data_IF_497175690126
#
_entry.id   IF_497175690126
#
_cell.length_a   1.000
_cell.length_b   1.000
_cell.length_c   1.000
_cell.angle_alpha   90.00
_cell.angle_beta   90.00
_cell.angle_gamma   90.00
#
_symmetry.space_group_name_H-M   'P 1'
#
loop_
_entity.id
_entity.type
_entity.pdbx_description
1 polymer ?
#
# COMPACT_ATOMS: atom_id res chain seq x y z
N UNK A 1 -12.03 -0.28 -2.84
CA UNK A 1 -11.68 -1.48 -3.73
C UNK A 1 -10.63 -2.38 -2.24
N UNK A 2 -11.64 -3.38 -2.36
CA UNK A 2 -11.05 -4.86 -1.44
C UNK A 2 -10.51 -6.08 -1.96
N UNK A 3 -9.85 -6.79 -1.51
CA UNK A 3 -9.08 -7.59 -1.78
C UNK A 3 -9.44 -8.76 -1.12
N UNK A 4 -10.02 -10.12 -1.52
CA UNK A 4 -9.89 -11.04 -0.98
C UNK A 4 -8.90 -12.00 -1.43
N UNK A 5 -8.01 -12.49 -0.18
CA UNK A 5 -6.90 -13.43 -0.16
C UNK A 5 -7.51 -14.77 0.03
N UNK A 6 -7.38 -15.41 -1.05
CA UNK A 6 -7.92 -17.17 -1.14
C UNK A 6 -6.61 -17.95 -1.28
N UNK A 7 -6.49 -18.88 0.28
CA UNK A 7 -5.56 -19.80 0.71
C UNK A 7 -4.87 -20.29 -0.52
N UNK A 8 -5.36 -20.54 -1.44
CA UNK A 8 -5.11 -21.39 -3.10
C UNK A 8 -4.24 -20.53 -3.87
N UNK A 9 -3.62 -19.26 -3.00
CA UNK A 9 -2.96 -18.69 -3.83
C UNK A 9 -3.38 -17.70 -4.16
N UNK A 10 -4.19 -17.30 -4.68
CA UNK A 10 -5.20 -16.42 -5.62
C UNK A 10 -5.86 -15.27 -4.59
N UNK A 11 -4.98 -13.55 -5.27
CA UNK A 11 -5.98 -12.85 -4.95
C UNK A 11 -6.50 -12.35 -5.85
N UNK A 12 -7.94 -11.68 -5.52
CA UNK A 12 -9.03 -11.09 -6.37
C UNK A 12 -9.47 -10.19 -5.48
N UNK A 13 -9.97 -9.32 -5.84
CA UNK A 13 -10.36 -7.85 -6.17
C UNK A 13 -12.05 -7.39 -6.03
N UNK A 14 -12.45 -6.70 -5.53
CA UNK A 14 -13.72 -5.77 -5.95
C UNK A 14 -13.66 -4.20 -5.55
N UNK A 15 -14.44 -3.85 -6.50
CA UNK A 15 -14.68 -2.02 -6.07
C UNK A 15 -16.38 -1.84 -4.84
N UNK A 16 -15.91 -2.14 -3.88
CA UNK A 16 -16.45 -2.19 -2.64
C UNK A 16 -15.20 -1.91 -1.48
N UNK A 17 -16.06 -1.11 -0.07
CA UNK A 17 -14.99 -0.94 0.88
C UNK A 17 -15.71 -2.41 1.67
N UNK A 18 -14.82 -2.33 3.07
CA UNK A 18 -15.18 -3.36 3.92
C UNK A 18 -16.44 -3.11 4.46
N UNK A 19 -16.56 -1.60 4.66
CA UNK A 19 -17.98 -1.16 5.41
C UNK A 19 -19.40 -1.53 4.56
N UNK A 20 -18.77 -1.53 3.30
CA UNK A 20 -19.93 -1.67 2.10
C UNK A 20 -20.38 -2.90 2.48
N UNK A 21 -19.58 -4.18 2.18
CA UNK A 21 -19.38 -5.68 2.39
C UNK A 21 -19.98 -6.02 3.88
N UNK A 22 -19.79 -5.45 5.22
CA UNK A 22 -20.28 -5.45 5.80
C UNK A 22 -21.75 -5.36 6.32
N UNK A 23 -21.77 -4.01 5.97
CA UNK A 23 -23.50 -3.86 5.68
C UNK A 23 -24.44 -4.26 4.90
N UNK A 24 -23.97 -5.10 3.73
CA UNK A 24 -24.12 -5.63 2.87
C UNK A 24 -24.80 -7.44 3.73
N UNK A 25 -24.15 -7.52 4.40
CA UNK A 25 -23.80 -8.52 4.90
C UNK A 25 -25.15 -8.98 6.03
N UNK A 26 -25.01 -7.79 6.71
CA UNK A 26 -25.73 -7.64 7.84
C UNK A 26 -27.36 -7.35 7.40
N UNK A 27 -27.49 -6.84 6.10
CA UNK A 27 -29.11 -6.29 5.94
C UNK A 27 -29.23 -7.65 4.62
N UNK A 28 -28.75 -7.94 4.24
CA UNK A 28 -28.68 -8.88 3.31
C UNK A 28 -29.13 -10.47 4.10
N UNK A 29 -28.17 -11.21 4.72
CA UNK A 29 -27.77 -12.27 6.28
C UNK A 29 -27.32 -13.10 5.30
N UNK A 30 -26.56 -11.99 3.86
CA UNK A 30 -25.57 -13.03 2.99
C UNK A 30 -23.76 -12.90 3.81
N UNK A 31 -22.87 -13.86 3.29
CA UNK A 31 -21.68 -13.57 3.47
C UNK A 31 -21.02 -12.48 2.87
N UNK A 32 -20.18 -11.98 4.11
CA UNK A 32 -18.94 -10.85 3.85
C UNK A 32 -18.57 -10.34 2.78
N UNK A 33 -18.38 -11.87 2.11
CA UNK A 33 -17.38 -11.76 0.81
C UNK A 33 -18.49 -11.93 -0.34
N UNK A 34 -19.48 -11.88 -0.28
CA UNK A 34 -20.57 -12.11 -1.18
C UNK A 34 -21.15 -11.18 -2.11
N UNK A 35 -19.83 -10.47 -3.10
CA UNK A 35 -19.60 -9.51 -3.92
C UNK A 35 -18.98 -10.53 -5.13
N UNK A 36 -18.96 -9.51 -6.59
CA UNK A 36 -18.45 -9.91 -7.80
C UNK A 36 -16.87 -9.26 -8.12
N UNK A 37 -16.03 -10.51 -7.14
CA UNK A 37 -14.50 -10.66 -6.97
C UNK A 37 -14.33 -10.62 -8.65
N UNK A 38 -13.20 -9.92 -9.17
CA UNK A 38 -12.02 -10.36 -9.96
C UNK A 38 -11.07 -10.50 -9.94
N UNK A 39 -10.25 -11.48 -10.57
CA UNK A 39 -8.70 -11.41 -10.93
C UNK A 39 -8.07 -10.00 -10.12
N UNK A 40 -7.56 -10.09 -8.86
CA UNK A 40 -6.72 -8.87 -8.93
C UNK A 40 -5.11 -8.38 -9.66
N UNK A 41 -4.96 -7.27 -9.87
CA UNK A 41 -3.67 -7.54 -10.60
C UNK A 41 -2.65 -6.91 -9.39
N UNK A 42 -1.91 -8.07 -8.79
CA UNK A 42 -1.17 -7.84 -7.99
C UNK A 42 0.13 -6.76 -7.89
N UNK A 43 -0.11 -5.98 -7.22
CA UNK A 43 0.96 -4.94 -6.74
C UNK A 43 2.02 -5.21 -5.61
N UNK A 44 2.02 -6.54 -4.92
CA UNK A 44 2.81 -6.73 -4.03
C UNK A 44 2.55 -8.05 -4.24
N UNK A 45 3.64 -9.30 -3.71
CA UNK A 45 3.80 -10.53 -3.65
C UNK A 45 2.54 -11.10 -3.18
N UNK A 46 2.47 -12.57 -3.06
CA UNK A 46 1.35 -13.13 -2.48
C UNK A 46 1.55 -13.33 -0.87
N UNK A 47 3.08 -13.54 -0.61
CA UNK A 47 3.25 -13.55 1.09
C UNK A 47 3.28 -12.50 1.57
N UNK A 48 2.92 -11.04 0.96
CA UNK A 48 2.79 -9.24 1.58
C UNK A 48 1.30 -9.33 1.49
N UNK A 49 0.54 -9.70 0.57
CA UNK A 49 -0.54 -10.10 0.84
C UNK A 49 -1.18 -10.23 1.87
N UNK A 50 -0.66 -12.25 1.86
CA UNK A 50 -0.96 -12.69 3.33
C UNK A 50 -0.25 -11.75 4.66
N UNK A 51 0.58 -11.53 4.99
CA UNK A 51 1.25 -10.80 6.04
C UNK A 51 0.51 -9.49 6.26
N UNK A 52 -0.16 -8.74 5.49
CA UNK A 52 -1.09 -7.82 5.66
C UNK A 52 -2.36 -8.11 5.81
N UNK A 53 -2.96 -9.22 5.43
CA UNK A 53 -4.17 -9.68 5.78
C UNK A 53 -4.25 -10.04 6.87
N UNK A 54 -2.92 -11.05 7.26
CA UNK A 54 -3.22 -11.31 9.32
C UNK A 54 -3.13 -10.60 10.08
N UNK A 55 -2.40 -9.37 9.75
CA UNK A 55 -2.51 -8.00 10.23
C UNK A 55 -3.94 -7.12 10.42
N UNK A 56 -4.54 -7.24 9.32
CA UNK A 56 -5.38 -5.77 9.37
C UNK A 56 -6.85 -6.26 8.88
N UNK A 57 -6.95 -7.40 8.22
CA UNK A 57 -7.89 -8.00 7.39
C UNK A 57 -9.14 -8.55 8.81
N UNK A 58 -10.31 -9.37 7.85
CA UNK A 58 -11.24 -9.69 8.61
C UNK A 58 -11.67 -11.11 7.62
N UNK A 59 -12.24 -11.77 8.82
CA UNK A 59 -12.60 -13.17 8.18
C UNK A 59 -13.55 -12.97 7.36
N UNK A 60 -13.26 -13.81 5.95
CA UNK A 60 -14.36 -14.57 5.55
C UNK A 60 -14.49 -16.06 4.91
N UNK A 61 -15.33 -16.67 4.58
CA UNK A 61 -15.83 -17.69 4.52
C UNK A 61 -14.91 -18.58 3.47
N UNK A 62 -14.47 -17.70 2.26
CA UNK A 62 -13.72 -17.96 1.41
C UNK A 62 -12.30 -17.62 1.56
N UNK A 63 -11.74 -16.84 2.74
CA UNK A 63 -10.34 -16.67 2.95
C UNK A 63 -10.48 -15.33 3.91
N UNK A 64 -9.46 -14.39 3.29
CA UNK A 64 -9.09 -13.04 4.73
C UNK A 64 -9.49 -11.69 3.48
N UNK A 65 -10.31 -10.82 4.04
CA UNK A 65 -10.65 -9.70 3.22
C UNK A 65 -9.59 -8.54 3.60
N UNK A 66 -9.45 -7.73 2.82
CA UNK A 66 -8.22 -6.76 3.09
C UNK A 66 -8.53 -5.79 2.78
N UNK A 67 -8.70 -4.63 2.82
CA UNK A 67 -8.80 -2.89 2.30
C UNK A 67 -8.40 -2.35 1.75
N UNK A 68 -7.95 -1.94 0.58
CA UNK A 68 -7.07 -1.13 -0.16
C UNK A 68 -6.39 -0.59 0.21
N UNK A 69 -6.30 0.40 1.32
CA UNK A 69 -6.03 1.48 2.04
C UNK A 69 -4.65 0.86 2.84
N UNK A 70 -4.73 -0.33 3.05
CA UNK A 70 -2.97 -1.08 3.84
C UNK A 70 -2.21 -1.20 2.54
N UNK A 71 -2.68 -1.91 1.65
CA UNK A 71 -1.83 -1.85 0.21
C UNK A 71 -1.33 -0.89 -0.24
N UNK A 72 -2.18 0.15 -0.31
CA UNK A 72 -1.53 2.06 -0.48
C UNK A 72 -0.62 1.87 0.54
N UNK A 73 -0.83 1.87 1.99
CA UNK A 73 0.08 2.30 2.77
C UNK A 73 1.29 1.27 2.73
N UNK A 74 1.10 0.19 2.53
CA UNK A 74 2.78 -0.61 2.07
C UNK A 74 3.51 -0.26 0.47
N UNK A 75 3.10 0.20 -0.11
CA UNK A 75 3.49 1.18 -1.28
C UNK A 75 3.81 2.03 -1.28
N UNK A 76 3.34 2.88 -0.34
CA UNK A 76 3.45 4.55 0.19
C UNK A 76 4.64 5.22 -0.26
N UNK A 77 5.39 4.40 0.12
CA UNK A 77 7.42 4.61 0.27
C UNK A 77 8.01 4.49 -1.14
N UNK A 78 7.46 3.39 -1.97
CA UNK A 78 8.49 3.00 -2.83
C UNK A 78 7.85 4.08 -3.53
N UNK A 79 6.27 4.59 -4.07
CA UNK A 79 5.47 5.13 -5.07
C UNK A 79 6.23 6.46 -4.79
N UNK A 80 6.29 7.09 -3.57
CA UNK A 80 7.09 8.80 -3.36
C UNK A 80 8.34 8.36 -4.05
N UNK A 81 9.39 7.21 -3.05
CA UNK A 81 10.94 7.33 -3.96
C UNK A 81 11.24 7.36 -5.34
N UNK A 82 9.90 6.43 -6.00
CA UNK A 82 9.93 6.46 -7.63
C UNK A 82 9.56 8.37 -8.15
N UNK A 83 9.16 8.85 -7.60
CA UNK A 83 8.18 10.36 -8.20
C UNK A 83 9.45 11.22 -7.58
N UNK A 84 10.48 10.74 -6.83
CA UNK A 84 11.64 11.25 -6.32
C UNK A 84 12.40 10.92 -7.58
N UNK A 85 12.73 10.00 -7.70
CA UNK A 85 13.88 9.84 -9.25
C UNK A 85 13.33 10.04 -10.27
N UNK A 86 12.04 10.49 -10.43
CA UNK A 86 11.31 10.72 -11.72
C UNK A 86 11.65 12.41 -11.60
N UNK A 87 11.25 13.16 -10.88
CA UNK A 87 11.49 14.66 -10.85
C UNK A 87 13.26 14.88 -11.01
N UNK A 88 13.90 14.13 -10.03
CA UNK A 88 15.24 14.40 -10.44
C UNK A 88 16.03 14.19 -11.91
N UNK A 89 15.19 13.19 -12.09
CA UNK A 89 15.66 12.88 -13.98
C UNK A 89 15.19 14.58 -14.88
N UNK A 90 13.77 14.77 -14.37
CA UNK A 90 13.51 15.62 -14.93
C UNK A 90 13.92 16.94 -15.02
N UNK A 91 14.74 17.30 -13.78
CA UNK A 91 15.50 18.28 -13.35
C UNK A 91 16.77 18.39 -14.46
N UNK A 92 17.42 17.05 -14.39
CA UNK A 92 18.80 17.16 -15.20
C UNK A 92 18.51 17.37 -16.41
N UNK A 93 17.23 16.99 -17.42
CA UNK A 93 17.15 17.14 -18.58
C UNK A 93 16.46 18.90 -18.64
N UNK A 94 16.17 19.47 -17.88
CA UNK A 94 15.77 21.03 -18.06
C UNK A 94 16.79 21.62 -17.93
N UNK A 95 18.10 21.10 -16.70
CA UNK A 95 19.25 22.24 -16.57
C UNK A 95 19.78 22.94 -17.64
N UNK A 96 20.24 22.15 -19.42
CA UNK A 96 20.22 22.92 -20.41
C UNK A 96 19.55 23.71 -21.05
N UNK A 97 18.39 23.61 -21.11
CA UNK A 97 17.26 24.84 -21.19
C UNK A 97 17.48 25.67 -20.77
N UNK A 98 17.71 25.74 -19.09
CA UNK A 98 17.64 26.73 -18.50
C UNK A 98 18.42 27.70 -18.88
N UNK A 99 19.43 27.15 -18.75
CA UNK A 99 21.04 27.75 -18.77
C UNK A 99 21.26 28.52 -20.13
N UNK A 100 20.34 28.29 -21.31
CA UNK A 100 20.02 29.39 -22.05
C UNK A 100 19.30 30.75 -22.12
N UNK A 101 18.54 30.97 -21.25
CA UNK A 101 17.80 31.38 -21.11
C UNK A 101 18.02 32.59 -19.97
N UNK A 102 18.76 31.96 -18.94
CA UNK A 102 19.19 32.97 -17.74
C UNK A 102 20.19 34.30 -17.81
N UNK A 103 20.48 34.38 -19.27
CA UNK A 103 21.17 35.56 -19.33
C UNK A 103 20.19 37.25 -18.86
N UNK A 104 19.03 36.77 -18.61
CA UNK A 104 18.13 37.83 -18.48
C UNK A 104 17.81 37.55 -16.59
N UNK A 105 18.07 37.47 -15.74
CA UNK A 105 18.02 37.99 -13.79
C UNK A 105 18.02 37.09 -13.10
N UNK A 106 19.10 37.42 -12.24
CA UNK A 106 19.61 36.79 -11.09
C UNK A 106 18.31 36.56 -9.98
N UNK A 107 17.71 37.38 -10.26
CA UNK A 107 16.12 37.33 -8.74
C UNK A 107 15.45 36.05 -9.20
N UNK A 108 15.19 35.90 -10.58
CA UNK A 108 14.29 34.43 -11.15
C UNK A 108 15.04 33.04 -10.45
N UNK A 109 16.21 32.98 -10.67
CA UNK A 109 16.71 32.24 -10.81
C UNK A 109 16.62 31.61 -8.63
N UNK A 110 17.18 32.78 -8.16
CA UNK A 110 17.61 32.46 -6.84
C UNK A 110 15.56 32.00 -6.02
N UNK A 111 14.53 32.29 -7.00
CA UNK A 111 13.27 32.36 -6.36
C UNK A 111 13.29 30.72 -7.29
N UNK A 112 13.62 30.18 -8.07
CA UNK A 112 13.40 29.17 -8.53
C UNK A 112 13.99 27.88 -7.78
N UNK A 113 15.06 28.16 -7.58
CA UNK A 113 15.74 27.05 -6.43
C UNK A 113 14.78 27.16 -5.25
N UNK A 114 15.21 28.49 -4.51
CA UNK A 114 14.48 28.07 -3.24
C UNK A 114 12.63 27.31 -3.51
N UNK A 115 12.16 27.33 -4.62
CA UNK A 115 10.70 27.01 -4.60
C UNK A 115 11.03 24.97 -5.15
N UNK A 116 11.88 25.03 -5.71
CA UNK A 116 13.05 23.46 -5.93
C UNK A 116 13.43 22.88 -4.64
N UNK A 117 13.98 23.88 -3.73
CA UNK A 117 14.40 23.04 -2.38
C UNK A 117 13.35 23.06 -1.69
N UNK A 118 12.72 24.12 -1.86
CA UNK A 118 11.15 23.29 -0.97
C UNK A 118 10.57 22.42 -1.16
N UNK A 119 10.50 22.01 -2.12
CA UNK A 119 9.16 21.06 -3.14
C UNK A 119 10.53 19.96 -2.50
N UNK A 120 11.66 19.52 -3.14
CA UNK A 120 12.36 18.38 -2.32
C UNK A 120 11.91 18.07 -0.91
N UNK A 121 12.21 19.22 -0.14
CA UNK A 121 11.84 19.22 1.31
C UNK A 121 10.61 18.84 1.96
N UNK A 122 9.70 19.72 0.97
CA UNK A 122 8.19 18.61 1.14
C UNK A 122 8.18 17.03 1.30
N UNK A 123 8.47 16.22 0.03
CA UNK A 123 8.61 15.51 -0.88
C UNK A 123 9.44 14.66 0.12
N UNK A 124 10.62 14.69 0.85
CA UNK A 124 11.42 14.02 1.99
C UNK A 124 10.80 13.88 3.19
N UNK A 125 9.72 15.11 3.68
CA UNK A 125 8.98 14.59 5.09
C UNK A 125 7.85 13.45 4.30
N UNK A 126 7.59 13.77 3.35
CA UNK A 126 6.37 12.93 2.85
C UNK A 126 6.93 11.53 2.78
N UNK A 127 7.89 11.13 2.23
CA UNK A 127 8.96 9.84 2.27
C UNK A 127 8.67 9.47 3.72
N UNK A 128 9.50 10.02 4.36
CA UNK A 128 9.73 9.65 5.50
C UNK A 128 8.35 9.13 6.76
N UNK A 129 7.45 10.00 6.64
CA UNK A 129 6.28 9.99 7.01
C UNK A 129 5.37 9.01 6.92
N UNK A 130 5.57 8.00 5.15
CA UNK A 130 5.06 7.48 4.78
C UNK A 130 5.83 6.37 5.26
N UNK A 131 7.36 6.01 5.32
CA UNK A 131 7.98 5.16 5.77
C UNK A 131 7.81 4.38 7.46
N UNK A 132 7.05 5.82 8.08
CA UNK A 132 7.00 5.65 9.61
C UNK A 132 5.03 4.63 9.32
N UNK A 133 4.21 5.24 8.82
CA UNK A 133 3.44 4.81 8.50
C UNK A 133 3.18 3.23 7.97
N UNK A 134 4.15 2.98 6.79
CA UNK A 134 4.32 1.97 6.50
C UNK A 134 4.51 0.78 7.30
N UNK A 135 5.82 0.98 8.14
CA UNK A 135 6.33 0.36 9.48
C UNK A 135 5.46 0.52 10.24
N UNK A 136 4.68 1.00 10.67
CA UNK A 136 3.42 0.97 11.86
C UNK A 136 2.72 -0.03 11.42
N UNK A 137 1.96 -0.28 10.22
CA UNK A 137 1.43 -1.40 9.47
C UNK A 137 2.05 -2.33 9.70
N UNK A 138 3.16 -2.43 8.87
CA UNK A 138 3.84 -4.06 9.20
C UNK A 138 4.08 -4.06 10.18
N UNK A 139 4.44 -3.31 11.55
CA UNK A 139 4.57 -3.86 13.46
C UNK A 139 3.75 -4.17 13.29
N UNK A 140 2.16 -3.97 13.50
CA UNK A 140 0.83 -4.25 13.84
C UNK A 140 1.12 -6.24 14.32
N UNK A 141 0.68 -6.44 15.49
CA UNK A 141 0.64 -7.64 15.87
C UNK A 141 -0.27 -8.56 14.79
N UNK A 142 -0.13 -9.66 14.49
CA UNK A 142 -0.74 -11.03 13.69
C UNK A 142 -1.92 -11.06 14.63
N UNK A 143 -3.19 -11.37 14.06
CA UNK A 143 -4.18 -11.60 14.85
C UNK A 143 -4.27 -12.74 14.94
N UNK A 144 -4.22 -13.47 15.74
CA UNK A 144 -4.19 -15.25 16.39
C UNK A 144 -5.40 -15.80 15.44
N UNK A 145 -6.74 -15.06 16.03
CA UNK A 145 -7.96 -15.47 15.33
C UNK A 145 -7.45 -15.42 13.79
N UNK A 146 -7.52 -14.43 13.36
CA UNK A 146 -6.80 -14.64 11.50
C UNK A 146 -6.19 -15.81 11.20
N UNK A 147 -4.58 -15.94 11.83
CA UNK A 147 -4.10 -17.60 11.39
C UNK A 147 -4.81 -18.49 11.63
N UNK A 148 -5.94 -18.19 12.99
CA UNK A 148 -6.33 -20.36 13.15
C UNK A 148 -7.15 -20.20 11.96
N UNK A 149 -7.81 -18.81 11.56
CA UNK A 149 -9.13 -18.81 10.49
C UNK A 149 -8.22 -19.32 9.04
N UNK A 150 -7.11 -18.76 8.46
CA UNK A 150 -6.47 -19.13 7.49
C UNK A 150 -5.95 -20.51 7.23
N UNK A 151 -4.99 -21.11 8.45
CA UNK A 151 -5.02 -22.73 8.67
C UNK A 151 -6.27 -22.96 8.28
N UNK A 152 -7.42 -23.16 8.96
CA UNK A 152 -8.04 -24.25 8.70
C UNK A 152 -8.72 -23.98 7.57
N UNK A 153 -8.60 -22.76 6.70
CA UNK A 153 -8.88 -22.36 5.25
C UNK A 153 -7.39 -23.60 4.54
N UNK A 154 -6.71 -23.98 4.85
CA UNK A 154 -5.66 -24.68 4.44
C UNK A 154 -4.27 -23.77 3.43
N UNK A 155 -4.29 -22.74 4.02
CA UNK A 155 -3.45 -21.71 3.64
C UNK A 155 -2.16 -21.52 4.45
N UNK A 156 -0.95 -21.37 4.29
CA UNK A 156 0.07 -21.60 4.15
C UNK A 156 0.97 -20.24 5.24
N UNK A 157 1.26 -20.23 6.70
CA UNK A 157 1.54 -18.63 7.03
C UNK A 157 2.66 -18.43 6.47
N UNK A 158 2.77 -16.93 6.08
CA UNK A 158 4.14 -16.46 5.45
C UNK A 158 5.36 -16.43 6.65
N UNK A 159 7.12 -16.60 6.65
CA UNK A 159 7.52 -16.59 7.02
C UNK A 159 7.97 -15.32 7.78
N UNK A 160 7.70 -14.57 7.75
CA UNK A 160 7.53 -13.05 8.79
C UNK A 160 7.14 -13.30 9.34
N UNK A 161 5.71 -13.66 9.75
CA UNK A 161 4.62 -13.92 10.45
C UNK A 161 5.60 -15.59 11.40
N UNK A 162 5.95 -16.37 11.18
CA UNK A 162 6.62 -17.74 11.68
C UNK A 162 7.87 -16.64 12.82
N UNK A 163 8.33 -15.69 12.52
CA UNK A 163 9.49 -15.09 13.05
C UNK A 163 9.01 -14.37 14.56
N UNK A 164 8.21 -13.55 13.52
CA UNK A 164 7.38 -12.94 14.88
C UNK A 164 7.03 -13.40 16.04
N UNK A 165 6.50 -15.10 16.03
CA UNK A 165 5.57 -15.50 17.16
C UNK A 165 6.99 -16.38 17.76
N UNK A 166 8.23 -16.21 17.61
CA UNK A 166 9.36 -17.26 18.30
C UNK A 166 9.95 -16.24 19.26
N UNK A 167 9.32 -14.89 19.39
CA UNK A 167 10.30 -13.75 20.21
C UNK A 167 8.86 -13.49 21.15
#
# INVERSE_FOLDING_TARGET
MLYLIDPRGAVWSADATIGQARARARVDGRPIDDLKFTRAAMLLTLDDYVDLALRHGVEAPRGILLDHGFVAQALAPANLKAQRANQDAMAEQLLPVERRTEDAGSLRGHRHDAAYEAAHQDLDRRIKKAEETARETLQKTPDEDLIRHWRRLGGDVPATIEADRKD
#
